data_IF_883630151169
#
_entry.id   IF_883630151169
#
_cell.length_a   1.000
_cell.length_b   1.000
_cell.length_c   1.000
_cell.angle_alpha   90.00
_cell.angle_beta   90.00
_cell.angle_gamma   90.00
#
_symmetry.space_group_name_H-M   'P 1'
#
loop_
_entity.id
_entity.type
_entity.pdbx_description
1 polymer ?
#
# COMPACT_ATOMS: atom_id res chain seq x y z
N UNK A 1 -11.94 2.96 13.47
CA UNK A 1 -10.75 2.65 12.79
C UNK A 1 -11.37 1.76 11.90
N UNK A 2 -12.47 1.03 11.66
CA UNK A 2 -13.20 -0.05 11.04
C UNK A 2 -13.02 -0.09 9.49
N UNK A 3 -12.98 1.44 8.53
CA UNK A 3 -12.89 1.16 7.61
C UNK A 3 -11.94 2.19 6.41
N UNK A 4 -10.34 1.77 7.54
CA UNK A 4 -9.04 2.18 7.07
C UNK A 4 -8.59 0.53 6.68
N UNK A 5 -7.94 0.68 5.47
CA UNK A 5 -7.52 -0.54 4.34
C UNK A 5 -6.04 -0.87 5.27
N UNK A 6 -5.67 -1.99 5.63
CA UNK A 6 -4.04 -2.41 5.77
C UNK A 6 -2.93 -2.31 4.72
N UNK A 7 -2.05 -1.09 4.83
CA UNK A 7 -1.28 -1.20 3.37
C UNK A 7 -0.32 -2.48 2.89
N UNK A 8 -0.36 -3.23 3.96
CA UNK A 8 0.57 -4.71 3.15
C UNK A 8 -0.61 -5.20 2.52
N UNK A 9 -1.49 -6.02 3.54
CA UNK A 9 -2.51 -7.03 3.16
C UNK A 9 -3.96 -6.45 1.95
N UNK A 10 -4.10 -5.26 1.99
CA UNK A 10 -5.47 -4.87 1.73
C UNK A 10 -6.49 -5.39 2.26
N UNK A 11 -6.43 -5.72 3.52
CA UNK A 11 -8.18 -5.66 4.14
C UNK A 11 -8.42 -5.08 5.25
N UNK A 12 -9.30 -5.11 5.87
CA UNK A 12 -10.02 -4.12 6.95
C UNK A 12 -9.37 -4.44 8.03
N UNK A 13 -10.02 -4.01 9.35
CA UNK A 13 -9.73 -4.26 10.69
C UNK A 13 -8.24 -4.20 11.26
N UNK A 14 -8.22 -2.35 10.75
CA UNK A 14 -6.40 -2.25 11.00
C UNK A 14 -6.24 -2.01 12.42
N UNK A 15 -5.22 -2.45 13.22
CA UNK A 15 -5.31 -1.86 14.66
C UNK A 15 -4.05 -0.62 14.67
N UNK A 16 -3.07 -0.52 14.43
CA UNK A 16 -2.16 0.52 13.67
C UNK A 16 -2.06 1.44 13.11
N UNK A 17 -1.79 2.76 12.91
CA UNK A 17 -1.44 3.88 12.20
C UNK A 17 -1.04 4.62 12.34
N UNK A 18 0.04 4.49 11.45
CA UNK A 18 1.18 5.49 11.19
C UNK A 18 1.16 7.48 11.54
N UNK A 19 2.11 7.67 12.47
CA UNK A 19 2.35 9.04 12.93
C UNK A 19 2.59 10.00 11.76
N UNK A 20 3.52 9.29 10.87
CA UNK A 20 4.34 10.15 9.82
C UNK A 20 3.97 10.44 9.04
N UNK A 21 4.01 11.32 8.03
CA UNK A 21 3.84 11.43 6.75
C UNK A 21 2.41 11.10 5.57
N UNK A 22 2.79 9.45 5.62
CA UNK A 22 2.27 9.00 4.98
C UNK A 22 0.76 8.32 5.72
N UNK A 23 0.08 8.43 6.96
CA UNK A 23 -0.73 8.08 7.89
C UNK A 23 -1.62 6.27 7.16
N UNK A 24 -0.59 5.74 6.90
CA UNK A 24 -0.82 4.18 6.70
C UNK A 24 -1.25 3.67 7.93
N UNK A 25 -2.47 2.56 7.08
CA UNK A 25 -2.88 1.67 8.81
C UNK A 25 -2.55 0.33 8.11
N UNK A 26 -2.50 -0.16 9.39
CA UNK A 26 -1.65 -2.14 9.29
C UNK A 26 -2.18 -2.79 10.56
N UNK A 27 -2.37 -4.04 10.21
CA UNK A 27 -2.55 -4.65 11.15
C UNK A 27 -0.76 -5.30 11.40
N UNK A 28 -1.46 -5.48 12.92
CA UNK A 28 -0.67 -6.00 13.69
C UNK A 28 0.08 -6.97 13.41
N UNK A 29 -0.55 -8.08 13.12
CA UNK A 29 -0.05 -9.21 12.40
C UNK A 29 0.43 -9.17 10.70
N UNK A 30 0.52 -8.09 10.22
CA UNK A 30 0.82 -7.96 8.78
C UNK A 30 2.35 -6.73 8.97
N UNK A 31 3.17 -6.66 10.00
CA UNK A 31 4.24 -5.98 10.41
C UNK A 31 5.08 -6.84 11.03
N UNK A 32 6.20 -6.90 10.72
CA UNK A 32 7.55 -7.88 11.06
C UNK A 32 8.07 -7.65 12.79
N UNK A 33 6.86 -6.24 13.62
CA UNK A 33 7.50 -6.18 14.37
C UNK A 33 6.43 -5.94 15.45
N UNK A 34 6.62 -6.33 16.99
CA UNK A 34 4.79 -5.90 18.01
C UNK A 34 5.59 -4.45 18.28
N UNK A 35 4.08 -3.44 17.71
CA UNK A 35 3.98 -2.28 18.01
C UNK A 35 3.41 -2.18 19.08
N UNK A 36 3.90 -1.78 20.89
CA UNK A 36 3.21 -1.11 21.66
C UNK A 36 1.96 0.24 21.37
N UNK A 37 0.61 -0.43 21.21
CA UNK A 37 -0.56 0.69 21.36
C UNK A 37 -0.52 1.79 22.08
N UNK A 38 0.76 1.88 23.12
CA UNK A 38 0.69 2.99 24.19
C UNK A 38 1.44 3.88 23.36
N UNK A 39 2.23 3.91 22.13
CA UNK A 39 3.16 4.98 21.73
C UNK A 39 2.87 5.15 20.17
N UNK A 40 3.13 6.81 20.28
CA UNK A 40 3.22 7.01 18.98
C UNK A 40 4.03 6.33 17.82
N UNK A 41 3.31 5.30 17.07
CA UNK A 41 3.92 4.59 15.87
C UNK A 41 4.63 5.05 14.72
N UNK A 42 5.83 5.05 13.83
CA UNK A 42 6.29 5.58 12.81
C UNK A 42 6.99 4.31 11.76
N UNK A 43 6.16 4.55 11.28
CA UNK A 43 6.54 3.14 9.95
C UNK A 43 8.01 3.08 9.08
N UNK A 44 8.64 2.14 8.74
CA UNK A 44 10.06 2.14 8.44
C UNK A 44 10.28 2.55 7.31
N UNK A 45 8.90 3.72 6.66
CA UNK A 45 9.03 3.85 5.44
C UNK A 45 9.18 5.39 5.80
N UNK A 46 8.15 5.72 6.86
CA UNK A 46 8.24 7.31 6.93
C UNK A 46 9.35 7.64 7.92
N UNK A 47 10.67 6.45 8.27
CA UNK A 47 11.56 6.84 9.18
C UNK A 47 12.77 7.29 8.57
N UNK A 48 12.56 6.60 6.85
CA UNK A 48 13.65 6.67 5.98
C UNK A 48 13.40 7.85 4.82
N UNK A 49 11.92 8.31 4.95
CA UNK A 49 11.48 8.90 3.99
C UNK A 49 11.94 8.20 2.21
N UNK A 50 11.05 7.34 2.58
CA UNK A 50 10.85 6.16 1.26
C UNK A 50 9.53 6.22 1.66
N UNK A 51 8.91 6.51 0.24
CA UNK A 51 7.45 6.29 0.39
C UNK A 51 7.44 5.85 -2.00
N UNK A 52 6.07 5.34 -1.73
CA UNK A 52 5.12 4.67 -2.85
C UNK A 52 4.86 5.80 -4.34
N UNK A 53 4.97 6.21 -5.39
CA UNK A 53 4.14 6.65 -5.77
C UNK A 53 2.52 6.41 -6.34
N UNK A 54 1.74 6.88 -5.58
CA UNK A 54 0.33 6.05 -5.95
C UNK A 54 -0.45 5.96 -7.18
N UNK A 55 0.98 6.41 -8.31
CA UNK A 55 0.29 5.81 -9.32
C UNK A 55 0.63 4.78 -10.19
N UNK A 56 2.56 4.63 -10.08
CA UNK A 56 3.20 3.95 -10.60
C UNK A 56 3.35 3.15 -9.62
N UNK A 57 3.40 2.81 -8.47
CA UNK A 57 3.54 1.94 -7.48
C UNK A 57 4.88 1.85 -6.88
N UNK A 58 5.98 2.21 -8.20
CA UNK A 58 7.35 2.27 -7.61
C UNK A 58 7.21 3.15 -6.09
N UNK A 59 8.50 2.72 -5.41
CA UNK A 59 8.78 3.42 -4.30
C UNK A 59 9.87 4.73 -4.79
N UNK A 60 10.40 5.41 -3.91
CA UNK A 60 10.90 6.75 -4.31
C UNK A 60 11.36 7.45 -2.97
N UNK A 61 12.71 7.97 -2.76
CA UNK A 61 12.58 9.30 -1.52
C UNK A 61 11.61 10.16 -1.91
N UNK A 62 11.34 10.51 -0.76
CA UNK A 62 10.03 11.85 -0.52
C UNK A 62 10.78 13.29 -1.48
N UNK A 63 12.04 12.99 -1.80
CA UNK A 63 12.92 14.21 -2.38
C UNK A 63 12.43 14.29 -3.58
N UNK A 64 11.83 12.95 -4.59
CA UNK A 64 11.64 12.57 -5.77
C UNK A 64 10.00 12.62 -5.85
N UNK A 65 9.53 12.84 -4.75
CA UNK A 65 7.94 12.82 -4.86
C UNK A 65 7.34 13.89 -4.58
N UNK A 66 5.83 14.19 -4.51
CA UNK A 66 5.39 15.34 -4.12
C UNK A 66 4.36 14.77 -3.42
N UNK A 67 3.68 14.92 -2.46
CA UNK A 67 2.72 14.87 -1.62
C UNK A 67 1.49 15.56 -1.81
N UNK A 68 0.23 14.99 -1.61
CA UNK A 68 -0.72 15.75 -2.00
C UNK A 68 -1.27 16.63 -0.39
N UNK A 69 -1.60 18.20 -0.73
CA UNK A 69 -1.80 18.83 0.39
C UNK A 69 -3.93 18.69 0.75
N UNK A 70 -4.01 17.78 0.16
CA UNK A 70 -5.75 17.85 0.54
C UNK A 70 -5.85 17.02 1.82
N UNK A 71 -6.84 17.83 2.67
CA UNK A 71 -7.04 17.00 4.42
C UNK A 71 -7.23 15.61 3.90
N UNK A 72 -6.66 15.06 4.84
CA UNK A 72 -6.35 13.39 4.87
C UNK A 72 -6.29 13.03 3.50
N UNK A 73 -5.76 12.98 2.62
CA UNK A 73 -5.49 12.43 1.47
C UNK A 73 -3.90 11.20 1.56
N UNK A 74 -2.68 12.04 2.30
CA UNK A 74 -1.55 11.31 2.22
C UNK A 74 -0.67 11.17 1.25
N UNK A 75 -1.31 11.12 -0.03
CA UNK A 75 -1.08 10.51 -0.81
C UNK A 75 0.82 11.01 -1.60
N UNK A 76 1.39 10.04 -2.24
CA UNK A 76 2.40 10.62 -2.80
C UNK A 76 2.43 10.21 -4.29
N UNK A 77 3.27 10.90 -4.87
CA UNK A 77 3.25 11.01 -6.68
C UNK A 77 4.69 11.65 -7.20
N UNK A 78 5.23 10.91 -7.97
CA UNK A 78 6.42 11.35 -8.75
C UNK A 78 5.62 12.55 -9.88
N UNK A 79 6.71 13.43 -9.99
CA UNK A 79 5.72 14.96 -10.48
C UNK A 79 5.90 14.18 -11.77
N UNK A 80 6.36 13.21 -12.35
CA UNK A 80 6.12 12.98 -13.81
C UNK A 80 4.83 11.86 -13.95
N UNK A 81 4.59 11.63 -13.40
CA UNK A 81 3.20 10.29 -12.92
C UNK A 81 1.85 11.53 -13.06
N UNK A 82 2.27 12.42 -12.24
CA UNK A 82 1.09 13.24 -12.34
C UNK A 82 0.81 13.96 -13.54
N UNK A 83 -0.92 14.10 -14.18
CA UNK A 83 -1.17 13.79 -15.25
C UNK A 83 -1.33 15.63 -15.48
N UNK A 84 -1.31 16.45 -16.30
CA UNK A 84 -0.59 17.94 -16.57
C UNK A 84 -1.50 18.68 -16.12
N UNK A 85 -2.55 17.98 -16.19
CA UNK A 85 -4.15 19.13 -15.65
C UNK A 85 -3.73 19.37 -14.11
N UNK A 86 -3.72 18.82 -13.71
CA UNK A 86 -2.81 18.80 -12.15
C UNK A 86 -1.47 19.26 -11.46
N UNK A 87 -0.37 19.33 -12.50
CA UNK A 87 0.85 19.59 -12.29
C UNK A 87 0.69 21.18 -11.70
N UNK A 88 -0.11 22.05 -12.11
CA UNK A 88 -0.11 23.24 -11.86
C UNK A 88 -1.07 23.88 -10.66
N UNK A 89 -1.28 22.61 -9.44
CA UNK A 89 -2.68 23.06 -8.78
C UNK A 89 -1.64 23.71 -7.26
N UNK A 90 -1.60 24.36 -7.22
CA UNK A 90 -0.78 25.17 -5.71
C UNK A 90 -1.79 25.42 -4.79
N UNK A 91 -1.98 25.12 -3.57
CA UNK A 91 -1.50 24.01 -2.88
C UNK A 91 -1.74 22.52 -4.19
N UNK A 92 -0.53 21.69 -3.99
CA UNK A 92 -1.10 20.51 -5.10
C UNK A 92 -2.25 19.82 -4.55
N UNK A 93 -2.75 19.44 -5.28
CA UNK A 93 -4.14 18.86 -5.19
C UNK A 93 -4.01 17.06 -6.33
N UNK A 94 -3.91 16.03 -5.99
CA UNK A 94 -3.43 14.88 -6.77
C UNK A 94 -5.39 14.34 -7.38
N UNK A 95 -4.67 13.66 -8.22
CA UNK A 95 -6.41 13.52 -9.63
C UNK A 95 -6.95 12.32 -8.75
N UNK A 96 -7.22 12.12 -7.14
CA UNK A 96 -8.39 11.46 -6.68
C UNK A 96 -8.90 12.59 -6.18
N UNK A 97 -9.01 13.72 -6.18
CA UNK A 97 -10.04 14.59 -5.73
C UNK A 97 -10.58 15.55 -6.81
N UNK A 98 -10.43 14.38 -7.71
CA UNK A 98 -11.39 15.00 -9.52
C UNK A 98 -12.11 14.12 -10.24
N UNK A 99 -13.59 14.35 -10.10
CA UNK A 99 -14.68 13.33 -10.27
C UNK A 99 -13.66 12.73 -11.70
N UNK A 100 -13.79 11.47 -11.76
CA UNK A 100 -12.95 10.97 -13.77
C UNK A 100 -13.99 11.23 -14.52
N UNK A 101 -15.20 10.80 -14.02
CA UNK A 101 -16.51 11.28 -15.19
C UNK A 101 -16.19 13.01 -15.42
N UNK A 102 -16.79 13.88 -14.74
CA UNK A 102 -17.35 15.15 -14.42
C UNK A 102 -16.18 16.07 -14.60
N UNK A 103 -15.13 15.57 -14.57
CA UNK A 103 -14.14 17.00 -14.34
C UNK A 103 -13.73 17.73 -13.20
N UNK A 104 -15.33 17.89 -12.14
CA UNK A 104 -15.21 18.53 -10.87
C UNK A 104 -14.51 18.03 -10.27
N UNK A 105 -14.19 19.31 -9.22
CA UNK A 105 -12.83 18.85 -7.83
C UNK A 105 -14.14 18.29 -6.58
N UNK A 106 -14.01 17.23 -6.05
CA UNK A 106 -14.40 17.17 -4.78
C UNK A 106 -14.89 18.39 -3.92
N UNK A 107 -16.13 18.19 -3.40
CA UNK A 107 -16.59 19.11 -2.91
C UNK A 107 -16.99 18.73 -1.40
N UNK A 108 -17.29 19.21 -0.08
CA UNK A 108 -17.70 18.39 1.48
C UNK A 108 -18.97 17.98 1.64
N UNK A 109 -19.70 19.04 0.05
CA UNK A 109 -21.59 17.92 0.12
C UNK A 109 -21.59 17.13 -0.98
N UNK A 110 -20.48 17.28 -1.97
CA UNK A 110 -20.96 16.34 -2.66
C UNK A 110 -19.87 15.69 -2.89
N UNK A 111 -18.99 14.57 -1.94
CA UNK A 111 -17.52 13.93 -1.60
C UNK A 111 -17.60 12.82 -2.52
N UNK A 112 -16.58 12.67 -3.14
CA UNK A 112 -16.27 11.70 -3.91
C UNK A 112 -15.98 10.29 -3.50
N UNK A 113 -16.27 9.11 -4.34
CA UNK A 113 -16.56 7.51 -3.71
C UNK A 113 -15.04 7.77 -4.51
N UNK A 114 -13.89 7.32 -4.14
CA UNK A 114 -12.56 6.96 -4.42
C UNK A 114 -12.23 4.87 -4.50
N UNK A 115 -11.59 4.92 -5.51
CA UNK A 115 -10.99 3.94 -5.54
C UNK A 115 -10.00 3.48 -4.37
N UNK A 116 -9.39 2.78 -4.04
CA UNK A 116 -8.82 2.29 -3.05
C UNK A 116 -7.05 2.26 -3.52
N UNK A 117 -7.14 1.79 -4.80
CA UNK A 117 -5.54 1.22 -5.43
C UNK A 117 -5.62 2.76 -6.90
N UNK A 118 -6.20 3.66 -7.40
CA UNK A 118 -6.04 3.95 -8.03
C UNK A 118 -6.17 5.77 -7.59
N UNK A 119 -5.90 6.79 -8.21
CA UNK A 119 -6.55 8.18 -8.40
C UNK A 119 -8.61 8.15 -9.24
N UNK A 120 -8.70 6.84 -8.90
CA UNK A 120 -10.27 6.81 -9.83
C UNK A 120 -10.91 7.33 -8.86
N UNK A 121 -12.05 8.39 -9.19
CA UNK A 121 -12.71 8.83 -8.14
C UNK A 121 -13.84 9.39 -8.73
N UNK A 122 -15.39 9.33 -8.26
CA UNK A 122 -16.41 9.55 -8.97
C UNK A 122 -17.24 9.87 -7.52
N UNK A 123 -18.21 11.43 -8.23
CA UNK A 123 -19.46 11.62 -7.42
C UNK A 123 -20.36 10.01 -7.63
N UNK A 124 -21.33 10.02 -6.77
CA UNK A 124 -22.50 9.26 -6.74
C UNK A 124 -23.18 8.89 -7.80
N UNK A 125 -23.54 10.02 -8.36
CA UNK A 125 -24.34 10.17 -9.62
C UNK A 125 -23.67 10.02 -10.75
N UNK A 126 -22.45 9.86 -10.96
CA UNK A 126 -20.78 10.04 -11.83
C UNK A 126 -19.96 8.18 -11.64
N UNK A 127 -20.36 7.35 -10.74
CA UNK A 127 -20.10 6.25 -10.48
C UNK A 127 -20.49 5.24 -12.03
N UNK A 128 -19.13 4.33 -12.19
CA UNK A 128 -19.81 4.01 -13.44
C UNK A 128 -20.61 2.37 -13.18
N UNK A 129 -21.48 1.65 -13.29
CA UNK A 129 -22.10 0.79 -12.78
C UNK A 129 -20.79 -0.36 -12.74
N UNK A 130 -19.91 -0.21 -13.19
CA UNK A 130 -19.03 -1.61 -12.64
C UNK A 130 -18.26 -1.45 -11.85
N UNK A 131 -18.78 -1.09 -11.11
CA UNK A 131 -17.54 -0.80 -9.35
C UNK A 131 -17.62 -2.08 -8.35
N UNK A 132 -16.92 -2.62 -7.61
CA UNK A 132 -17.19 -2.98 -6.65
C UNK A 132 -17.04 -2.55 -5.11
N UNK A 133 -18.05 -2.09 -4.55
CA UNK A 133 -17.73 -1.41 -3.19
C UNK A 133 -17.49 -1.87 -1.95
N UNK A 134 -16.81 -1.25 -1.26
CA UNK A 134 -15.68 -1.93 -0.16
C UNK A 134 -16.58 -1.40 0.68
N UNK A 135 -17.04 0.44 1.17
CA UNK A 135 -17.63 0.53 1.80
C UNK A 135 -17.97 1.81 1.18
N UNK A 136 -18.91 2.29 1.86
CA UNK A 136 -19.78 3.56 1.37
C UNK A 136 -19.41 5.02 0.67
N UNK A 137 -17.73 4.90 0.94
CA UNK A 137 -17.07 6.00 0.40
C UNK A 137 -15.76 5.49 -0.41
N UNK A 138 -15.53 4.06 -0.36
CA UNK A 138 -14.26 3.32 -1.08
C UNK A 138 -14.90 2.15 -1.68
N UNK A 139 -14.30 2.16 -3.20
CA UNK A 139 -14.61 0.96 -3.91
C UNK A 139 -13.57 0.74 -4.54
N UNK A 140 -13.75 -0.51 -5.62
CA UNK A 140 -12.14 -1.34 -6.63
C UNK A 140 -12.88 -0.70 -7.58
N UNK A 141 -12.30 -0.17 -8.67
CA UNK A 141 -12.32 0.08 -10.11
C UNK A 141 -11.94 -0.73 -11.24
N UNK A 142 -12.94 -1.46 -12.05
CA UNK A 142 -12.95 -2.94 -12.69
C UNK A 142 -11.61 -2.86 -13.22
N UNK A 143 -10.32 -1.82 -13.31
CA UNK A 143 -9.27 -2.26 -12.91
C UNK A 143 -8.24 -3.27 -12.44
N UNK A 144 -8.97 -2.93 -10.83
CA UNK A 144 -8.10 -3.41 -10.03
C UNK A 144 -9.33 -4.78 -8.89
N UNK A 145 -10.27 -5.08 -10.19
CA UNK A 145 -11.25 -6.08 -8.90
C UNK A 145 -10.74 -7.56 -9.52
N UNK A 146 -9.78 -7.80 -10.07
CA UNK A 146 -9.08 -9.18 -10.35
C UNK A 146 -7.20 -9.03 -10.56
N UNK A 147 -6.92 -8.23 -10.04
CA UNK A 147 -5.51 -7.64 -9.82
C UNK A 147 -5.29 -8.22 -8.23
N UNK A 148 -4.42 -9.18 -7.98
CA UNK A 148 -3.57 -9.89 -6.68
C UNK A 148 -3.51 -9.00 -5.61
N UNK A 149 -4.30 -8.37 -4.89
CA UNK A 149 -3.91 -7.29 -4.14
C UNK A 149 -2.44 -7.10 -3.68
N UNK A 150 -1.28 -8.14 -4.35
CA UNK A 150 -0.31 -8.30 -3.98
C UNK A 150 0.76 -6.91 -4.49
N UNK A 151 1.22 -6.06 -3.67
CA UNK A 151 1.97 -4.69 -4.23
C UNK A 151 3.38 -5.22 -4.53
N UNK A 152 3.86 -4.70 -5.48
CA UNK A 152 4.82 -4.95 -6.31
C UNK A 152 5.95 -4.80 -5.29
N UNK A 153 7.08 -5.82 -5.04
CA UNK A 153 8.64 -6.13 -4.08
C UNK A 153 8.96 -4.42 -4.26
N UNK A 154 9.74 -4.30 -3.15
CA UNK A 154 10.64 -3.15 -3.12
C UNK A 154 11.90 -3.33 -3.71
N UNK A 155 12.23 -2.36 -4.50
CA UNK A 155 13.23 -2.63 -5.53
C UNK A 155 14.72 -2.58 -4.83
N UNK A 156 15.23 -2.89 -5.31
CA UNK A 156 17.05 -3.96 -4.28
C UNK A 156 17.48 -2.25 -3.79
N UNK A 157 17.47 -1.22 -4.61
CA UNK A 157 18.18 0.38 -4.03
C UNK A 157 17.39 0.50 -2.74
N UNK A 158 16.74 0.20 -2.73
CA UNK A 158 15.29 0.62 -1.49
C UNK A 158 15.20 -0.04 -0.56
N UNK A 159 15.35 -1.64 -0.66
CA UNK A 159 15.70 -2.55 0.57
C UNK A 159 16.89 -2.21 1.13
N UNK A 160 18.14 -2.14 0.22
CA UNK A 160 19.30 -1.46 1.07
C UNK A 160 19.24 -0.02 1.72
N UNK A 161 18.46 0.78 1.30
CA UNK A 161 18.18 1.75 2.26
C UNK A 161 17.27 1.93 3.07
N UNK A 162 16.88 0.78 3.37
CA UNK A 162 15.79 0.11 4.44
C UNK A 162 16.76 -0.50 5.25
N UNK A 163 17.60 -0.44 5.79
CA UNK A 163 18.36 -1.25 6.33
C UNK A 163 18.50 -2.06 7.03
N UNK A 164 18.14 -3.14 6.06
CA UNK A 164 18.87 -4.51 5.62
C UNK A 164 20.50 -4.19 6.36
N UNK A 165 20.89 -5.01 7.47
CA UNK A 165 22.10 -5.20 7.95
C UNK A 165 22.22 -6.70 6.98
N UNK A 166 23.60 -6.63 6.36
CA UNK A 166 24.14 -7.19 5.37
C UNK A 166 23.32 -8.04 4.54
N UNK A 167 23.64 -7.71 2.94
CA UNK A 167 23.76 -8.52 1.96
C UNK A 167 24.39 -10.15 1.72
N UNK A 168 24.01 -11.05 0.84
CA UNK A 168 24.81 -11.99 1.05
C UNK A 168 25.70 -11.50 -0.06
N UNK A 169 26.86 -11.89 -0.33
CA UNK A 169 27.93 -11.87 -0.95
C UNK A 169 27.16 -12.43 -2.37
N UNK A 170 27.23 -12.28 -3.59
CA UNK A 170 27.07 -12.40 -4.73
C UNK A 170 27.07 -14.40 -5.41
N UNK A 171 27.81 -14.73 -4.28
CA UNK A 171 27.59 -16.45 -4.10
C UNK A 171 26.89 -16.98 -3.74
N UNK A 172 25.64 -16.13 -2.88
CA UNK A 172 24.89 -16.94 -2.07
C UNK A 172 23.09 -16.33 -2.46
N UNK A 173 23.08 -15.60 -3.85
CA UNK A 173 21.48 -15.17 -3.92
C UNK A 173 20.95 -16.43 -4.59
N UNK A 174 19.33 -16.38 -3.89
CA UNK A 174 18.66 -17.59 -4.39
C UNK A 174 18.63 -17.51 -6.26
N UNK A 175 18.87 -18.58 -6.97
CA UNK A 175 18.70 -19.16 -8.25
C UNK A 175 17.81 -18.42 -8.87
N UNK A 176 18.01 -17.61 -10.03
CA UNK A 176 17.48 -16.76 -11.03
C UNK A 176 15.90 -17.93 -11.03
N UNK A 177 14.56 -16.97 -10.91
CA UNK A 177 13.79 -17.84 -11.56
C UNK A 177 13.90 -17.86 -13.00
N UNK A 178 13.01 -19.12 -14.07
CA UNK A 178 12.92 -18.94 -15.34
C UNK A 178 12.33 -17.72 -15.92
N UNK A 179 11.69 -16.82 -15.63
CA UNK A 179 11.92 -15.64 -16.32
C UNK A 179 12.72 -13.86 -15.58
N UNK A 180 13.97 -14.43 -15.22
CA UNK A 180 15.14 -13.06 -14.41
C UNK A 180 14.92 -12.43 -14.08
N UNK A 181 13.91 -12.85 -12.73
CA UNK A 181 13.33 -11.87 -11.22
C UNK A 181 13.76 -12.73 -9.90
N UNK A 182 14.94 -12.10 -9.61
CA UNK A 182 15.18 -12.58 -8.35
C UNK A 182 14.18 -12.74 -7.01
N UNK A 183 13.62 -13.65 -6.95
CA UNK A 183 12.59 -13.71 -5.63
C UNK A 183 13.20 -13.26 -3.82
N UNK A 184 13.34 -12.00 -3.69
CA UNK A 184 13.92 -11.77 -2.66
C UNK A 184 12.99 -12.07 -1.48
N UNK A 185 11.61 -12.10 -1.45
CA UNK A 185 10.70 -12.04 -1.02
C UNK A 185 10.32 -13.23 0.04
N UNK A 186 10.70 -14.36 -0.87
CA UNK A 186 11.07 -15.65 -0.65
C UNK A 186 12.38 -15.97 -0.13
N UNK A 187 13.34 -15.50 -0.34
CA UNK A 187 14.64 -14.83 0.78
C UNK A 187 14.44 -14.99 2.08
N UNK A 188 14.19 -13.77 2.25
CA UNK A 188 14.08 -13.25 3.75
C UNK A 188 12.82 -13.44 4.07
N UNK A 189 11.87 -14.85 3.36
CA UNK A 189 11.15 -15.47 4.53
C UNK A 189 12.03 -17.20 4.56
N UNK A 190 12.70 -17.39 3.94
CA UNK A 190 13.57 -18.41 4.61
C UNK A 190 14.67 -17.85 6.17
N UNK A 191 15.22 -16.68 5.79
CA UNK A 191 15.92 -16.12 6.70
C UNK A 191 15.16 -16.21 7.74
N UNK A 192 14.00 -15.70 8.02
CA UNK A 192 13.51 -15.75 8.92
C UNK A 192 12.63 -16.80 9.98
N UNK A 193 12.93 -18.24 9.47
CA UNK A 193 12.82 -19.48 10.29
C UNK A 193 14.26 -19.89 10.78
N UNK A 194 15.57 -19.21 10.53
CA UNK A 194 16.61 -19.21 11.55
C UNK A 194 16.96 -18.13 12.94
N UNK A 195 16.05 -17.69 12.62
CA UNK A 195 16.07 -16.94 14.10
C UNK A 195 15.82 -17.75 15.68
N UNK A 196 16.44 -18.97 16.11
CA UNK A 196 16.06 -19.69 17.22
C UNK A 196 14.81 -18.89 18.51
N UNK A 197 13.65 -19.37 18.20
CA UNK A 197 13.05 -18.84 19.46
C UNK A 197 12.21 -20.64 20.03
N UNK A 198 12.46 -20.81 21.03
CA UNK A 198 11.96 -22.16 21.80
C UNK A 198 10.74 -22.86 21.56
N UNK A 199 11.02 -24.16 21.19
CA UNK A 199 9.96 -25.21 20.56
C UNK A 199 8.66 -25.15 21.57
N UNK A 200 7.40 -24.66 21.29
CA UNK A 200 6.32 -25.54 21.84
C UNK A 200 5.05 -25.38 21.05
N UNK A 201 5.05 -26.89 20.44
CA UNK A 201 4.14 -27.60 19.45
C UNK A 201 2.81 -27.23 19.90
N UNK A 202 2.01 -26.11 18.59
CA UNK A 202 0.53 -26.89 18.51
C UNK A 202 0.16 -26.64 17.11
N UNK A 203 0.48 -27.48 16.18
CA UNK A 203 -0.59 -27.84 14.98
C UNK A 203 -1.87 -27.34 15.05
N UNK A 204 -2.85 -26.66 14.82
CA UNK A 204 -4.18 -26.36 14.14
C UNK A 204 -4.28 -26.77 12.79
N UNK A 205 -4.30 -27.20 11.69
CA UNK A 205 -4.70 -27.88 11.03
C UNK A 205 -6.53 -27.40 10.72
N UNK A 206 -6.43 -26.32 10.23
CA UNK A 206 -8.04 -25.74 10.28
C UNK A 206 -7.92 -26.24 8.61
N UNK A 207 -8.70 -27.33 8.21
CA UNK A 207 -8.97 -28.17 6.76
C UNK A 207 -10.35 -27.22 6.69
N UNK A 208 -10.72 -26.20 5.54
CA UNK A 208 -12.27 -26.54 5.04
C UNK A 208 -12.16 -27.06 4.03
N UNK A 209 -13.20 -27.93 4.03
CA UNK A 209 -13.55 -29.04 3.12
C UNK A 209 -14.31 -28.53 2.35
N UNK A 210 -14.67 -28.43 0.65
CA UNK A 210 -15.16 -27.80 0.31
C UNK A 210 -16.48 -28.49 0.16
N UNK A 211 -18.27 -27.89 0.45
CA UNK A 211 -18.92 -29.16 -0.37
C UNK A 211 -19.90 -27.97 -0.65
N UNK A 212 -20.24 -28.48 -1.91
CA UNK A 212 -21.21 -28.31 -3.28
C UNK A 212 -22.17 -28.53 -2.44
N UNK A 213 -23.49 -27.95 -2.41
CA UNK A 213 -24.95 -28.10 -2.96
C UNK A 213 -25.85 -27.64 -3.13
#
# INVERSE_FOLDING_TARGET
>A
MERLICAECNKFGVDIVCFGKCHRAFHQACLPCTVQSTRRWICPDCEKEVHRCHQCKEFASDKDLIQCQATDCYLFFHPSCVPEQFRRNRPFLCPAHCCSFCRQWEDERDPLLKCAYCCKSYHEYCLPLEVFPLSPQVFLCASHRFEDSTLPPLSYDLLVKRGGEQLPEEEELPEKTNEGEIDYLAYYKSQSLHSDAPSSKRLHQSKYVLTNT
#
